data_IF_037663681764
#
_entry.id   IF_037663681764
#
_cell.length_a   1.000
_cell.length_b   1.000
_cell.length_c   1.000
_cell.angle_alpha   90.00
_cell.angle_beta   90.00
_cell.angle_gamma   90.00
#
_symmetry.space_group_name_H-M   'P 1'
#
loop_
_entity.id
_entity.type
_entity.pdbx_description
1 polymer ?
#
# COMPACT_ATOMS: atom_id res chain seq x y z
N UNK A 1 29.88 -6.25 24.69
CA UNK A 1 29.57 -6.86 23.12
C UNK A 1 28.11 -6.90 23.24
N UNK A 2 27.51 -5.43 22.62
CA UNK A 2 25.98 -5.47 22.18
C UNK A 2 26.32 -4.53 20.98
N UNK A 3 26.51 -5.35 19.83
CA UNK A 3 26.73 -4.89 18.36
C UNK A 3 26.19 -5.77 17.27
N UNK A 4 26.24 -7.03 17.78
CA UNK A 4 26.19 -8.14 16.74
C UNK A 4 24.34 -8.46 16.39
N UNK A 5 23.94 -8.04 17.76
CA UNK A 5 22.34 -8.73 17.72
C UNK A 5 21.35 -7.42 17.08
N UNK A 6 21.94 -6.36 17.06
CA UNK A 6 20.64 -5.40 16.82
C UNK A 6 20.88 -5.50 15.11
N UNK A 7 22.38 -5.47 14.65
CA UNK A 7 22.15 -5.35 13.11
C UNK A 7 21.46 -7.15 12.54
N UNK A 8 21.65 -8.01 13.13
CA UNK A 8 20.89 -9.01 12.85
C UNK A 8 19.44 -8.80 12.74
N UNK A 9 18.71 -8.05 13.87
CA UNK A 9 17.23 -8.18 13.73
C UNK A 9 16.45 -6.96 12.92
N UNK A 10 17.61 -6.10 12.49
CA UNK A 10 16.98 -4.79 11.47
C UNK A 10 17.15 -5.47 10.09
N UNK A 11 18.37 -6.06 9.61
CA UNK A 11 18.45 -7.47 8.69
C UNK A 11 17.20 -7.96 8.11
N UNK A 12 16.71 -8.83 9.37
CA UNK A 12 15.59 -9.60 9.03
C UNK A 12 14.27 -9.16 9.18
N UNK A 13 14.04 -7.94 9.71
CA UNK A 13 13.42 -6.97 9.93
C UNK A 13 12.82 -5.96 8.14
N UNK A 14 13.86 -5.94 7.35
CA UNK A 14 13.85 -5.84 6.43
C UNK A 14 13.50 -6.80 4.90
N UNK A 15 14.10 -7.74 5.07
CA UNK A 15 13.73 -9.24 4.73
C UNK A 15 12.34 -9.47 4.89
N UNK A 16 12.07 -9.43 5.96
CA UNK A 16 10.57 -9.92 6.48
C UNK A 16 9.85 -8.56 5.64
N UNK A 17 9.50 -7.46 5.68
CA UNK A 17 9.37 -6.62 5.48
C UNK A 17 9.06 -6.27 3.75
N UNK A 18 10.17 -7.43 3.19
CA UNK A 18 10.33 -7.47 1.42
C UNK A 18 9.03 -8.23 1.27
N UNK A 19 9.08 -9.18 2.09
CA UNK A 19 8.04 -10.86 2.04
C UNK A 19 6.78 -10.31 2.38
N UNK A 20 6.65 -9.51 3.32
CA UNK A 20 5.66 -9.17 3.54
C UNK A 20 4.51 -7.91 3.28
N UNK A 21 5.08 -7.03 2.64
CA UNK A 21 4.88 -5.69 2.06
C UNK A 21 4.10 -5.87 0.89
N UNK A 22 3.39 -4.36 -0.08
CA UNK A 22 3.18 -4.93 -1.44
C UNK A 22 3.55 -4.97 -2.44
N UNK A 23 3.40 -5.71 -3.30
CA UNK A 23 3.99 -5.44 -4.55
C UNK A 23 4.20 -4.32 -5.38
N UNK A 24 4.60 -3.64 -6.15
CA UNK A 24 4.71 -2.22 -6.85
C UNK A 24 4.86 -2.61 -8.28
N UNK A 25 4.25 -2.26 -9.27
CA UNK A 25 3.95 -2.34 -10.48
C UNK A 25 4.60 -0.86 -10.95
N UNK A 26 5.51 -0.41 -11.13
CA UNK A 26 5.73 1.04 -11.39
C UNK A 26 5.93 1.80 -12.61
N UNK A 27 6.07 1.22 -13.83
CA UNK A 27 5.77 1.36 -15.29
C UNK A 27 4.61 0.92 -16.13
N UNK A 28 3.96 -0.97 -15.44
CA UNK A 28 3.46 -1.16 -17.06
C UNK A 28 2.84 -2.29 -15.82
N UNK A 29 1.69 -2.14 -16.24
CA UNK A 29 0.66 -3.51 -15.85
C UNK A 29 0.58 -5.08 -16.83
N UNK A 30 1.85 -4.87 -17.97
CA UNK A 30 1.63 -5.47 -18.59
C UNK A 30 1.94 -7.52 -18.12
N UNK A 31 2.00 -7.14 -17.17
CA UNK A 31 2.60 -8.70 -16.35
C UNK A 31 1.68 -9.53 -15.75
N UNK A 32 0.44 -8.52 -16.14
CA UNK A 32 -1.05 -8.90 -15.29
C UNK A 32 -1.73 -9.22 -16.37
N UNK A 33 -1.17 -9.29 -17.65
CA UNK A 33 -1.94 -9.77 -18.59
C UNK A 33 -1.34 -11.06 -19.61
N UNK A 34 -0.21 -11.53 -19.02
CA UNK A 34 1.03 -12.58 -19.23
C UNK A 34 0.77 -13.53 -18.07
N UNK A 35 0.29 -14.52 -18.68
CA UNK A 35 -0.04 -15.78 -16.77
C UNK A 35 0.94 -16.47 -16.27
N UNK A 36 2.34 -16.80 -16.88
CA UNK A 36 3.43 -16.93 -16.93
C UNK A 36 4.13 -16.48 -15.32
N UNK A 37 4.02 -15.15 -15.96
CA UNK A 37 4.44 -14.01 -15.58
C UNK A 37 3.90 -13.46 -14.18
N UNK A 38 2.48 -13.66 -14.12
CA UNK A 38 1.71 -13.53 -13.32
C UNK A 38 1.66 -14.65 -12.00
N UNK A 39 1.70 -16.11 -12.71
CA UNK A 39 2.24 -16.98 -11.63
C UNK A 39 3.50 -17.01 -11.07
N UNK A 40 4.70 -16.71 -12.18
CA UNK A 40 5.95 -16.02 -11.40
C UNK A 40 5.82 -15.00 -10.09
N UNK A 41 4.74 -14.49 -10.06
CA UNK A 41 4.48 -13.54 -9.11
C UNK A 41 3.51 -13.85 -8.13
N UNK A 42 3.23 -15.19 -8.41
CA UNK A 42 2.54 -16.01 -7.00
C UNK A 42 0.69 -15.29 -7.47
N UNK A 43 0.32 -14.76 -8.65
CA UNK A 43 -1.09 -14.92 -9.07
C UNK A 43 -1.49 -15.86 -9.94
N UNK A 44 -2.75 -16.57 -9.55
CA UNK A 44 -3.53 -16.96 -9.94
C UNK A 44 -4.42 -16.14 -11.08
N UNK A 45 -4.40 -16.68 -12.51
CA UNK A 45 -5.10 -15.92 -13.52
C UNK A 45 -6.57 -15.16 -13.26
N UNK A 46 -6.86 -15.67 -12.43
CA UNK A 46 -8.05 -15.15 -11.42
C UNK A 46 -7.86 -13.26 -10.98
N UNK A 47 -6.53 -13.83 -9.64
CA UNK A 47 -5.82 -12.59 -9.18
C UNK A 47 -5.52 -11.67 -10.46
N UNK A 48 -5.11 -12.83 -11.22
CA UNK A 48 -4.31 -11.28 -11.96
C UNK A 48 -5.66 -10.63 -13.02
N UNK A 49 -6.48 -10.49 -13.18
CA UNK A 49 -7.82 -10.11 -13.78
C UNK A 49 -8.53 -9.30 -12.84
N UNK A 50 -8.94 -9.87 -11.81
CA UNK A 50 -9.73 -9.13 -10.94
C UNK A 50 -8.64 -7.87 -10.39
N UNK A 51 -7.31 -7.88 -10.55
CA UNK A 51 -5.96 -6.71 -10.25
C UNK A 51 -6.55 -5.83 -10.96
N UNK A 52 -6.25 -6.19 -12.60
CA UNK A 52 -6.19 -5.87 -13.78
C UNK A 52 -7.83 -4.89 -13.95
N UNK A 53 -8.99 -5.53 -13.34
CA UNK A 53 -10.20 -4.81 -13.63
C UNK A 53 -10.41 -3.97 -12.19
N UNK A 54 -9.58 -4.13 -11.13
CA UNK A 54 -9.58 -3.40 -9.91
C UNK A 54 -11.21 -4.22 -9.02
N UNK A 55 -11.64 -4.86 -9.77
CA UNK A 55 -12.59 -5.99 -8.71
C UNK A 55 -12.84 -6.05 -7.10
N UNK A 56 -11.11 -5.84 -6.52
CA UNK A 56 -11.06 -5.43 -5.40
C UNK A 56 -10.10 -4.29 -4.92
N UNK A 57 -10.28 -3.14 -5.54
CA UNK A 57 -10.21 -2.02 -5.53
C UNK A 57 -10.09 -1.46 -3.88
N UNK A 58 -9.24 -1.62 -3.16
CA UNK A 58 -9.04 -1.24 -1.51
C UNK A 58 -8.52 0.81 -1.62
N UNK A 59 -8.98 0.88 -2.93
CA UNK A 59 -8.42 2.93 -2.94
C UNK A 59 -7.33 3.34 -2.59
N UNK A 60 -6.26 2.60 -2.38
CA UNK A 60 -5.07 2.70 -2.14
C UNK A 60 -4.32 2.00 -3.23
N UNK A 61 -5.16 0.65 -3.12
CA UNK A 61 -4.33 -0.60 -3.68
C UNK A 61 -5.22 -1.32 -3.79
N UNK A 62 -4.46 -2.31 -5.11
CA UNK A 62 -5.50 -3.96 -5.69
C UNK A 62 -5.56 -4.51 -4.58
N UNK A 63 -6.27 -5.43 -4.45
CA UNK A 63 -6.36 -6.72 -3.68
C UNK A 63 -6.08 -7.89 -4.26
N UNK A 64 -5.46 -8.97 -4.29
CA UNK A 64 -5.08 -9.93 -4.92
C UNK A 64 -5.94 -11.19 -3.81
N UNK A 65 -5.91 -10.94 -2.45
CA UNK A 65 -6.98 -11.78 -2.40
C UNK A 65 -7.22 -11.26 -0.42
N UNK A 66 -8.64 -11.16 -0.67
CA UNK A 66 -9.21 -10.20 1.11
C UNK A 66 -9.63 -11.57 2.14
N UNK A 67 -9.23 -12.44 1.81
CA UNK A 67 -9.86 -13.56 2.48
C UNK A 67 -8.18 -14.70 2.89
N UNK A 68 -7.11 -14.10 2.37
CA UNK A 68 -5.85 -14.51 3.21
C UNK A 68 -4.81 -13.45 3.87
N UNK A 69 -5.67 -12.32 4.65
CA UNK A 69 -4.85 -11.32 5.22
C UNK A 69 -4.05 -11.91 6.29
N UNK A 70 -3.27 -11.03 6.37
CA UNK A 70 -1.97 -11.48 7.92
C UNK A 70 -2.65 -10.87 8.63
N UNK A 71 -3.33 -10.16 8.85
CA UNK A 71 -4.33 -9.00 10.15
C UNK A 71 -5.37 -9.66 10.41
N UNK A 72 -6.21 -10.86 9.40
CA UNK A 72 -7.30 -11.35 9.68
C UNK A 72 -7.14 -13.62 9.78
N UNK A 73 -8.69 -13.74 10.82
CA UNK A 73 -8.45 -14.96 10.79
C UNK A 73 -8.21 -15.32 9.19
N UNK A 74 -7.38 -16.64 9.11
CA UNK A 74 -7.95 -17.25 8.00
C UNK A 74 -9.08 -17.85 7.11
N UNK A 75 -9.41 -17.10 5.82
CA UNK A 75 -10.33 -17.45 5.19
C UNK A 75 -12.16 -16.56 5.50
N UNK A 76 -10.98 -15.67 6.70
CA UNK A 76 -12.61 -14.59 6.94
C UNK A 76 -12.12 -13.36 6.07
N UNK A 77 -12.80 -12.14 5.74
CA UNK A 77 -12.36 -11.32 4.94
C UNK A 77 -11.60 -10.01 5.80
N UNK A 78 -10.78 -9.49 5.23
CA UNK A 78 -10.26 -8.74 5.70
C UNK A 78 -10.41 -7.44 6.58
N UNK A 79 -10.05 -6.92 8.08
CA UNK A 79 -10.83 -6.39 8.72
C UNK A 79 -10.47 -4.47 8.78
N UNK A 80 -8.89 -4.97 7.87
CA UNK A 80 -8.06 -3.74 8.02
C UNK A 80 -7.70 -3.08 7.03
N UNK A 81 -8.50 -3.05 5.81
CA UNK A 81 -8.52 -2.67 4.49
C UNK A 81 -9.28 -1.41 4.85
N UNK A 82 -8.74 0.18 3.97
CA UNK A 82 -7.53 0.17 3.38
C UNK A 82 -6.10 0.20 4.34
N UNK A 83 -6.13 0.84 5.08
CA UNK A 83 -5.87 1.54 6.37
C UNK A 83 -3.92 0.67 6.51
N UNK A 84 -4.07 -1.03 6.47
CA UNK A 84 -2.78 -1.78 6.47
C UNK A 84 -2.18 -2.32 5.04
N UNK A 85 -3.28 -1.48 4.61
CA UNK A 85 -2.48 -2.01 2.88
C UNK A 85 -1.12 -2.24 2.62
N UNK A 86 -0.71 -0.65 2.46
CA UNK A 86 0.52 -0.37 2.27
C UNK A 86 1.74 -1.65 3.21
N UNK A 87 1.01 -2.37 4.07
CA UNK A 87 2.20 -3.13 4.76
C UNK A 87 1.84 -4.46 4.86
N UNK A 88 0.86 -5.03 3.30
CA UNK A 88 0.54 -6.30 3.37
C UNK A 88 0.90 -6.97 2.10
N UNK A 89 0.70 -8.28 1.93
CA UNK A 89 1.39 -9.21 0.36
C UNK A 89 0.43 -8.81 -0.26
N UNK A 90 -0.83 -8.82 -0.09
CA UNK A 90 -2.17 -9.17 -1.08
C UNK A 90 -2.46 -7.79 -2.03
N UNK A 91 -1.31 -6.55 -1.10
CA UNK A 91 -1.83 -5.14 -1.98
C UNK A 91 -0.93 -5.68 -3.43
N UNK A 92 -1.24 -5.04 -4.56
CA UNK A 92 -0.50 -4.56 -5.62
C UNK A 92 -0.74 -3.16 -5.92
N UNK A 93 0.05 -2.18 -6.01
CA UNK A 93 -0.02 -0.86 -6.02
C UNK A 93 0.55 -1.12 -7.69
N UNK A 94 -0.81 -0.09 -8.56
CA UNK A 94 -0.36 0.08 -9.67
C UNK A 94 -0.06 0.95 -10.32
N UNK A 95 0.24 1.86 -11.46
CA UNK A 95 0.64 2.90 -12.04
C UNK A 95 -0.59 4.06 -11.84
N UNK A 96 -1.70 3.48 -11.67
CA UNK A 96 -2.86 3.99 -11.89
C UNK A 96 -3.50 4.82 -10.35
N UNK A 97 -2.98 3.67 -9.26
CA UNK A 97 -3.02 4.30 -8.02
C UNK A 97 -2.49 5.45 -7.32
N UNK A 98 -1.90 5.83 -8.42
CA UNK A 98 -0.42 7.32 -7.93
C UNK A 98 -1.00 8.10 -7.11
N UNK A 99 -2.22 9.30 -8.15
CA UNK A 99 -2.99 10.10 -7.45
C UNK A 99 -3.46 9.80 -6.05
N UNK A 100 -4.34 8.96 -5.70
CA UNK A 100 -4.63 8.08 -4.56
C UNK A 100 -3.34 8.03 -3.28
N UNK A 101 -2.55 8.03 -4.07
CA UNK A 101 -0.98 7.55 -2.86
C UNK A 101 -0.91 9.09 -2.35
N UNK A 102 -0.61 9.72 -3.52
CA UNK A 102 -0.51 11.48 -3.31
C UNK A 102 -0.72 12.28 -2.31
N UNK A 103 -2.50 11.70 -2.52
CA UNK A 103 -3.50 12.42 -1.32
C UNK A 103 -3.58 12.02 -0.33
N UNK A 104 -3.10 10.39 -0.32
CA UNK A 104 -2.83 9.88 1.20
C UNK A 104 -1.72 10.66 1.67
N UNK A 105 -0.43 10.65 1.14
CA UNK A 105 0.61 11.15 1.68
C UNK A 105 0.46 12.58 2.28
N UNK A 106 -0.15 13.49 1.38
CA UNK A 106 -0.71 14.61 2.62
C UNK A 106 -1.89 14.38 3.56
N UNK A 107 -2.44 13.48 3.85
CA UNK A 107 -3.16 13.59 4.82
C UNK A 107 -2.56 12.85 5.68
N UNK A 108 -1.46 11.79 5.54
CA UNK A 108 -0.68 11.33 6.52
C UNK A 108 0.18 12.63 7.11
N UNK A 109 1.06 13.50 6.60
CA UNK A 109 1.68 14.43 6.97
C UNK A 109 0.63 15.72 7.90
N UNK A 110 -0.58 15.68 7.54
CA UNK A 110 -1.77 16.88 7.82
C UNK A 110 -1.58 16.24 9.58
N UNK A 111 -2.06 14.71 9.22
CA UNK A 111 -2.25 14.08 10.60
C UNK A 111 -0.83 13.88 11.80
N UNK A 112 -0.04 13.74 11.20
CA UNK A 112 1.71 13.85 12.10
C UNK A 112 1.71 14.69 12.48
N UNK A 113 1.17 16.40 12.01
CA UNK A 113 0.54 17.63 12.85
C UNK A 113 -0.07 17.49 13.65
N UNK A 114 -1.42 16.71 14.00
CA UNK A 114 -2.50 16.42 14.96
C UNK A 114 -2.11 16.21 15.92
N UNK A 115 -1.36 14.76 16.02
CA UNK A 115 -0.73 13.15 16.90
C UNK A 115 0.39 13.95 17.48
N UNK A 116 0.21 13.23 18.64
CA UNK A 116 1.33 12.53 19.38
C UNK A 116 2.41 12.16 18.50
N UNK A 117 3.88 12.48 18.59
CA UNK A 117 4.49 11.34 17.73
C UNK A 117 4.79 10.30 18.09
N UNK A 118 4.28 9.40 19.26
CA UNK A 118 4.03 8.64 19.94
C UNK A 118 2.64 7.97 19.30
N UNK A 119 1.58 8.31 19.04
CA UNK A 119 0.30 7.84 18.71
C UNK A 119 0.46 7.83 17.20
N UNK A 120 1.04 8.88 16.24
CA UNK A 120 1.51 8.61 14.52
C UNK A 120 2.09 7.22 14.57
N UNK A 121 3.51 7.34 15.00
CA UNK A 121 4.28 6.44 15.05
C UNK A 121 3.69 4.59 15.45
N UNK A 122 2.41 5.04 16.43
CA UNK A 122 1.74 3.60 16.72
C UNK A 122 1.14 3.15 15.75
N UNK A 123 0.29 4.08 15.21
CA UNK A 123 -1.12 3.82 14.45
C UNK A 123 -0.73 3.60 12.46
N UNK A 124 0.13 5.34 12.22
CA UNK A 124 0.68 5.35 10.70
C UNK A 124 2.08 5.01 10.54
N UNK A 125 2.64 4.83 11.95
CA UNK A 125 4.68 5.00 11.58
C UNK A 125 4.65 4.19 10.48
N UNK A 126 4.18 2.85 9.90
CA UNK A 126 4.60 1.88 8.95
C UNK A 126 4.33 2.24 7.56
N UNK A 127 2.94 2.18 8.05
CA UNK A 127 2.19 2.67 6.62
C UNK A 127 2.76 3.80 5.89
N UNK A 128 3.14 4.97 6.92
CA UNK A 128 3.41 5.83 6.00
C UNK A 128 5.35 5.78 5.27
N UNK A 129 5.98 4.81 6.50
CA UNK A 129 7.57 4.64 5.82
C UNK A 129 7.24 4.06 4.45
N UNK A 130 6.05 2.73 4.19
CA UNK A 130 6.11 2.66 3.58
C UNK A 130 5.52 3.03 1.37
N UNK A 131 4.38 4.10 2.39
CA UNK A 131 4.25 5.07 1.36
C UNK A 131 5.11 6.02 0.81
N UNK A 132 6.12 6.29 1.49
CA UNK A 132 7.22 7.23 0.81
C UNK A 132 7.74 6.35 0.54
N UNK A 133 8.23 5.07 0.72
CA UNK A 133 9.43 4.40 -0.21
C UNK A 133 8.66 3.91 -1.86
N UNK A 134 7.51 3.88 -1.48
CA UNK A 134 6.85 3.66 -2.80
C UNK A 134 6.29 5.04 -3.70
N UNK A 135 6.49 5.69 -3.17
CA UNK A 135 6.47 7.45 -3.62
C UNK A 135 7.90 7.79 -4.12
N UNK A 136 9.07 7.22 -3.32
CA UNK A 136 10.46 7.70 -3.64
C UNK A 136 10.77 7.24 -5.19
N UNK A 137 10.40 5.81 -5.21
CA UNK A 137 10.55 4.82 -6.66
C UNK A 137 9.70 5.63 -8.04
N UNK A 138 9.12 6.30 -7.38
CA UNK A 138 8.49 7.06 -8.89
C UNK A 138 9.31 8.51 -9.24
N UNK A 139 9.32 8.29 -10.69
CA UNK A 139 9.80 9.50 -11.60
C UNK A 139 9.38 10.90 -11.23
N UNK A 140 9.50 12.08 -11.25
CA UNK A 140 9.13 13.62 -11.05
C UNK A 140 8.02 13.73 -12.50
N UNK A 141 8.26 12.85 -13.82
CA UNK A 141 6.78 13.08 -14.68
C UNK A 141 5.71 11.95 -14.19
N UNK A 142 5.61 11.23 -13.84
CA UNK A 142 4.65 10.37 -12.90
C UNK A 142 3.97 11.26 -12.17
N UNK A 143 4.94 11.63 -10.28
CA UNK A 143 3.88 12.42 -9.65
C UNK A 143 3.59 13.58 -10.66
N UNK A 144 3.80 14.13 -11.34
CA UNK A 144 3.76 15.51 -11.95
C UNK A 144 2.15 15.31 -12.44
N UNK A 145 2.04 13.97 -13.37
CA UNK A 145 1.04 13.77 -14.71
C UNK A 145 0.01 13.56 -13.57
N UNK A 146 0.01 12.43 -12.13
CA UNK A 146 -0.54 12.39 -11.43
C UNK A 146 -1.33 13.21 -10.36
N UNK A 147 -0.27 14.58 -10.05
CA UNK A 147 -0.68 16.27 -9.51
C UNK A 147 -1.93 16.56 -10.72
N UNK A 148 -1.80 16.28 -11.65
CA UNK A 148 -2.79 16.99 -12.61
C UNK A 148 -4.16 16.43 -12.63
N UNK A 149 -4.02 15.14 -12.35
CA UNK A 149 -5.39 14.68 -12.39
C UNK A 149 -6.01 14.61 -11.14
N UNK A 150 -5.12 14.85 -9.97
CA UNK A 150 -5.90 16.00 -8.61
C UNK A 150 -6.76 17.15 -9.07
N UNK A 151 -5.62 17.93 -9.59
CA UNK A 151 -6.15 19.31 -9.61
C UNK A 151 -7.08 19.71 -10.73
N UNK A 152 -7.32 18.64 -11.61
CA UNK A 152 -8.40 18.54 -12.39
C UNK A 152 -9.64 18.23 -11.71
N UNK A 153 -9.73 17.53 -10.69
CA UNK A 153 -10.29 17.04 -10.07
C UNK A 153 -10.81 15.50 -10.49
N UNK A 154 -10.41 14.84 -10.76
CA UNK A 154 -10.41 13.60 -11.36
C UNK A 154 -9.91 12.24 -10.39
N UNK A 155 -9.23 12.65 -8.94
CA UNK A 155 -9.18 11.87 -8.11
C UNK A 155 -9.43 12.78 -6.57
N UNK A 156 -9.88 12.00 -5.75
CA UNK A 156 -10.35 12.34 -4.71
C UNK A 156 -9.99 11.51 -3.45
N UNK A 157 -9.42 11.52 -2.35
CA UNK A 157 -9.10 10.62 -1.32
C UNK A 157 -10.41 9.79 -0.99
N UNK A 158 -10.10 8.58 -1.57
CA UNK A 158 -11.14 7.91 -0.56
C UNK A 158 -10.95 6.95 0.50
N UNK A 159 -11.15 7.22 1.39
CA UNK A 159 -10.79 6.73 2.50
C UNK A 159 -11.88 6.05 3.63
N UNK A 160 -12.25 4.65 4.11
CA UNK A 160 -13.57 4.61 4.17
C UNK A 160 -13.96 5.14 5.54
N UNK A 161 -15.61 5.32 5.99
CA UNK A 161 -15.37 6.42 6.90
C UNK A 161 -15.53 5.62 8.40
N UNK A 162 -15.16 4.41 8.46
CA UNK A 162 -14.28 3.60 9.67
C UNK A 162 -13.06 4.23 10.04
N UNK A 163 -12.36 4.17 9.41
CA UNK A 163 -10.78 5.07 9.40
C UNK A 163 -11.12 6.14 9.86
N UNK A 164 -12.23 7.19 9.89
CA UNK A 164 -12.01 8.60 10.55
C UNK A 164 -12.44 8.12 12.34
N UNK A 165 -12.93 7.29 12.42
CA UNK A 165 -12.79 7.01 14.08
C UNK A 165 -10.98 7.09 14.61
N UNK A 166 -10.81 6.17 13.88
CA UNK A 166 -9.37 6.13 13.98
C UNK A 166 -8.27 7.72 14.15
N UNK A 167 -8.89 8.31 13.08
CA UNK A 167 -8.28 9.88 13.11
C UNK A 167 -8.55 11.00 13.72
N UNK A 168 -10.24 10.94 14.52
CA UNK A 168 -10.57 11.61 15.52
C UNK A 168 -10.24 11.18 17.27
N UNK A 169 -9.36 10.22 17.24
CA UNK A 169 -9.48 9.86 19.11
C UNK A 169 -7.54 9.85 19.32
#
# INVERSE_FOLDING_TARGET
MMSGQVIATAQDHWFTKALEGPTVLTTSTEVLDAPDQAETLGLSPRQAEDIRRGALDMGLTQCADPHNSPYGRSGELCPVAPLRCLECRNAWILPSDLPQLLLFADHLDRLRLRLSPQHFGQLWGQTHTNLHAVLADRTDEEKALARKHIEAGQAALHLPLVANVEFDS
#
